data_IF_847631764886
#
_entry.id   IF_847631764886
#
_cell.length_a   1.000
_cell.length_b   1.000
_cell.length_c   1.000
_cell.angle_alpha   90.00
_cell.angle_beta   90.00
_cell.angle_gamma   90.00
#
_symmetry.space_group_name_H-M   'P 1'
#
loop_
_entity.id
_entity.type
_entity.pdbx_description
1 polymer ?
#
# COMPACT_ATOMS: atom_id res chain seq x y z
N UNK A 1 -4.55 -2.81 11.52
CA UNK A 1 -3.16 -3.08 12.39
C UNK A 1 -3.63 -4.89 11.73
N UNK A 2 -2.98 -5.31 11.00
CA UNK A 2 -2.61 -6.87 11.23
C UNK A 2 -1.46 -6.79 11.53
N UNK A 3 -0.54 -8.36 12.37
CA UNK A 3 0.49 -8.50 12.87
C UNK A 3 1.29 -8.62 11.38
N UNK A 4 1.14 -8.25 10.39
CA UNK A 4 2.13 -8.42 9.04
C UNK A 4 2.51 -7.03 8.56
N UNK A 5 1.39 -6.15 8.64
CA UNK A 5 1.21 -4.52 8.22
C UNK A 5 3.04 -4.09 8.62
N UNK A 6 3.86 -4.68 9.38
CA UNK A 6 4.93 -3.93 9.31
C UNK A 6 6.02 -5.32 8.41
N UNK A 7 5.81 -5.69 8.48
CA UNK A 7 6.35 -6.80 7.42
C UNK A 7 6.49 -6.60 5.81
N UNK A 8 5.29 -6.00 5.47
CA UNK A 8 4.87 -5.92 4.65
C UNK A 8 5.52 -4.48 4.72
N UNK A 9 5.64 -3.39 5.34
CA UNK A 9 5.80 -2.18 5.06
C UNK A 9 7.81 -2.08 4.99
N UNK A 10 8.35 -3.17 5.43
CA UNK A 10 9.42 -3.52 5.55
C UNK A 10 10.28 -4.23 4.19
N UNK A 11 9.64 -5.09 3.66
CA UNK A 11 9.50 -5.60 2.44
C UNK A 11 9.70 -4.50 1.38
N UNK A 12 8.57 -3.64 1.33
CA UNK A 12 8.10 -2.33 0.23
C UNK A 12 9.60 -1.44 0.24
N UNK A 13 9.77 -1.13 1.67
CA UNK A 13 10.91 -0.32 2.26
C UNK A 13 12.19 -0.40 1.50
N UNK A 14 12.17 -2.09 1.44
CA UNK A 14 13.60 -3.11 0.63
C UNK A 14 13.60 -2.69 -0.90
N UNK A 15 12.63 -2.47 -1.35
CA UNK A 15 12.39 -2.62 -2.75
C UNK A 15 12.40 -1.41 -3.41
N UNK A 16 12.05 -0.18 -2.71
CA UNK A 16 11.95 0.83 -2.96
C UNK A 16 12.97 2.42 -2.43
N UNK A 17 13.97 2.55 -2.24
CA UNK A 17 14.84 3.07 -1.63
C UNK A 17 14.84 4.56 -2.03
N UNK A 18 14.38 5.20 -2.58
CA UNK A 18 14.35 6.35 -3.88
C UNK A 18 13.13 6.82 -3.12
N UNK A 19 12.28 6.26 -2.92
CA UNK A 19 10.90 6.52 -2.54
C UNK A 19 10.20 6.29 -1.44
N UNK A 20 9.13 7.06 -0.46
CA UNK A 20 8.78 6.68 0.82
C UNK A 20 7.89 5.59 0.95
N UNK A 21 7.65 4.95 1.25
CA UNK A 21 6.58 3.74 1.70
C UNK A 21 5.65 3.88 2.42
N UNK A 22 4.36 4.33 2.45
CA UNK A 22 3.21 4.65 3.58
C UNK A 22 2.33 3.89 3.11
N UNK A 23 2.31 3.27 4.57
CA UNK A 23 0.82 2.77 5.31
C UNK A 23 -0.05 3.62 5.29
N UNK A 24 -1.32 2.87 5.04
CA UNK A 24 -2.86 3.26 4.82
C UNK A 24 -3.37 2.33 5.29
N UNK A 25 -4.61 2.73 6.19
CA UNK A 25 -5.41 1.62 7.06
C UNK A 25 -6.63 1.58 6.28
N UNK A 26 -6.28 0.27 5.07
CA UNK A 26 -7.40 0.17 4.14
C UNK A 26 -8.45 -0.97 4.59
N UNK A 27 -9.19 -1.53 5.87
CA UNK A 27 -9.42 -2.75 6.38
C UNK A 27 -11.08 -2.34 5.39
N UNK A 28 -11.49 -0.87 5.71
CA UNK A 28 -12.97 -0.36 5.25
C UNK A 28 -12.67 -0.35 3.43
N UNK A 29 -12.34 -0.16 3.09
CA UNK A 29 -11.88 -0.23 1.41
C UNK A 29 -12.03 -1.88 0.66
N UNK A 30 -11.54 -2.60 1.75
CA UNK A 30 -11.21 -3.92 1.55
C UNK A 30 -12.55 -5.05 0.69
N UNK A 31 -13.54 -4.20 2.17
CA UNK A 31 -15.11 -4.55 1.77
C UNK A 31 -15.74 -4.57 0.48
N UNK A 32 -15.17 -3.87 -0.30
CA UNK A 32 -15.54 -3.45 -1.99
C UNK A 32 -14.80 -4.26 -2.54
N UNK A 33 -14.32 -5.40 -2.10
CA UNK A 33 -12.93 -6.13 -2.69
C UNK A 33 -12.36 -5.64 -3.70
N UNK A 34 -11.81 -4.58 -3.65
CA UNK A 34 -10.59 -3.50 -3.68
C UNK A 34 -9.81 -3.12 -2.74
N UNK A 35 -8.96 -2.62 -3.46
CA UNK A 35 -7.38 -1.35 -2.23
C UNK A 35 -7.12 -0.22 -3.29
N UNK A 36 -6.90 0.48 -2.42
CA UNK A 36 -5.57 1.71 -3.04
C UNK A 36 -5.43 1.06 -4.88
N UNK A 37 -4.71 0.48 -5.37
CA UNK A 37 -4.24 0.42 -6.70
C UNK A 37 -5.62 0.32 -7.67
N UNK A 38 -6.83 -0.41 -6.75
CA UNK A 38 -7.60 -0.90 -7.58
C UNK A 38 -8.78 0.72 -8.12
N UNK A 39 -7.94 2.00 -6.89
CA UNK A 39 -8.68 2.32 -7.37
C UNK A 39 -8.53 3.96 -7.87
N UNK A 40 -7.00 3.76 -8.39
CA UNK A 40 -6.36 4.89 -8.68
C UNK A 40 -5.76 4.26 -9.92
N UNK A 41 -5.78 5.66 -10.92
CA UNK A 41 -5.40 5.86 -12.15
C UNK A 41 -4.38 6.36 -12.33
N UNK A 42 -2.91 6.09 -12.62
CA UNK A 42 -1.53 7.10 -12.79
C UNK A 42 -1.53 7.94 -13.98
N UNK A 43 -1.64 9.24 -14.31
CA UNK A 43 -1.10 9.94 -15.60
C UNK A 43 0.12 9.72 -15.86
N UNK A 44 0.73 9.23 -16.65
CA UNK A 44 2.41 10.12 -16.67
C UNK A 44 2.42 11.70 -17.19
N UNK A 45 3.76 12.26 -16.65
CA UNK A 45 4.10 13.41 -16.74
C UNK A 45 4.32 13.73 -18.50
#
# INVERSE_FOLDING_TARGET
NDPNDRVALGILGELFKDRPVIGIHAVDLVLGFGTLHCLTQQEPA
#
